data_IF_347335004594
#
_entry.id   IF_347335004594
#
_cell.length_a   1.000
_cell.length_b   1.000
_cell.length_c   1.000
_cell.angle_alpha   90.00
_cell.angle_beta   90.00
_cell.angle_gamma   90.00
#
_symmetry.space_group_name_H-M   'P 1'
#
loop_
_entity.id
_entity.type
_entity.pdbx_description
1 polymer ?
#
# COMPACT_ATOMS: atom_id res chain seq x y z
N UNK A 1 20.32 8.22 3.28
CA UNK A 1 19.43 9.40 2.44
C UNK A 1 18.42 9.53 3.70
N UNK A 2 18.26 11.18 3.81
CA UNK A 2 17.06 11.46 5.36
C UNK A 2 16.11 11.80 4.44
N UNK A 3 14.97 10.86 4.19
CA UNK A 3 13.31 11.42 3.78
C UNK A 3 13.12 12.17 4.08
N UNK A 4 13.22 12.57 5.38
CA UNK A 4 12.66 13.39 6.36
C UNK A 4 11.17 12.74 7.16
N UNK A 5 11.54 11.41 7.06
CA UNK A 5 11.14 10.73 8.20
C UNK A 5 10.98 11.39 9.80
N UNK A 6 9.79 11.19 10.77
CA UNK A 6 10.17 11.20 12.05
C UNK A 6 11.13 10.29 12.74
N UNK A 7 11.68 10.57 13.50
CA UNK A 7 12.62 9.43 13.95
C UNK A 7 12.27 7.98 14.51
N UNK A 8 10.93 8.06 14.88
CA UNK A 8 9.90 6.99 15.52
C UNK A 8 9.84 5.99 14.44
N UNK A 9 9.80 6.10 13.41
CA UNK A 9 9.76 5.50 11.74
C UNK A 9 10.88 4.80 11.73
N UNK A 10 11.35 3.19 12.27
CA UNK A 10 12.32 2.69 12.08
C UNK A 10 12.34 2.16 10.50
N UNK A 11 11.33 1.81 10.15
CA UNK A 11 11.78 0.94 9.04
C UNK A 11 10.59 1.61 8.13
N UNK A 12 10.28 1.33 6.75
CA UNK A 12 9.36 1.55 5.53
C UNK A 12 8.51 -0.21 5.23
N UNK A 13 8.01 -0.69 5.21
CA UNK A 13 7.28 -1.87 4.85
C UNK A 13 7.21 -2.20 3.48
N UNK A 14 5.83 -1.09 3.30
CA UNK A 14 5.89 -1.71 1.87
C UNK A 14 5.96 0.20 0.89
N UNK A 15 6.00 0.31 0.11
CA UNK A 15 5.92 1.30 -1.25
C UNK A 15 4.86 1.21 -2.15
N UNK A 16 4.20 2.57 -2.73
CA UNK A 16 3.20 2.44 -3.71
C UNK A 16 3.29 3.61 -4.82
N UNK A 17 3.24 3.38 -5.64
CA UNK A 17 3.21 5.15 -6.62
C UNK A 17 1.96 4.85 -7.30
N UNK A 18 1.24 5.73 -7.04
CA UNK A 18 -0.22 5.61 -7.51
C UNK A 18 -0.85 7.25 -8.08
N UNK A 19 -1.73 7.82 -9.05
CA UNK A 19 -2.39 8.49 -9.29
C UNK A 19 -1.14 9.60 -10.55
N UNK A 20 -1.72 10.77 -11.05
CA UNK A 20 -1.49 11.44 -11.80
C UNK A 20 -2.03 12.79 -11.35
N UNK A 21 -0.78 13.56 -11.07
CA UNK A 21 0.84 13.49 -11.17
C UNK A 21 1.00 12.49 -9.99
N UNK A 22 2.22 11.16 -10.22
CA UNK A 22 2.94 10.08 -9.63
C UNK A 22 2.79 11.40 -8.17
N UNK A 23 2.43 9.80 -7.37
CA UNK A 23 2.64 10.67 -6.00
C UNK A 23 2.94 9.11 -5.17
N UNK A 24 4.03 9.25 -4.74
CA UNK A 24 4.45 8.13 -3.58
C UNK A 24 3.94 8.25 -2.03
N UNK A 25 3.78 6.60 -2.00
CA UNK A 25 2.88 6.48 -0.49
C UNK A 25 4.23 5.54 -0.10
N UNK A 26 4.44 6.10 1.25
CA UNK A 26 5.52 5.13 1.74
C UNK A 26 4.73 4.32 3.48
N UNK A 27 4.80 3.03 3.50
CA UNK A 27 3.92 2.70 4.27
C UNK A 27 4.78 2.02 5.30
N UNK A 28 4.49 1.94 6.89
CA UNK A 28 4.94 1.27 7.79
C UNK A 28 4.05 0.94 8.99
N UNK A 29 3.86 -0.06 9.93
CA UNK A 29 2.87 -0.41 10.42
C UNK A 29 1.57 -0.36 10.23
N UNK A 30 1.06 0.26 10.83
CA UNK A 30 -0.83 0.91 10.66
C UNK A 30 -0.82 2.41 9.92
N UNK A 31 0.24 3.23 9.40
CA UNK A 31 0.44 4.00 9.14
C UNK A 31 1.13 4.34 7.54
N UNK A 32 0.70 5.83 6.74
CA UNK A 32 1.21 5.70 5.64
C UNK A 32 1.50 7.29 5.45
N UNK A 33 2.86 7.84 4.95
CA UNK A 33 3.29 9.02 4.53
C UNK A 33 3.00 8.67 2.98
N UNK A 34 3.09 10.18 2.70
CA UNK A 34 2.58 10.84 1.28
C UNK A 34 3.78 11.12 0.75
N UNK A 35 5.20 11.00 -0.44
CA UNK A 35 6.21 11.77 -0.82
C UNK A 35 5.87 12.15 -1.99
N UNK A 36 5.82 13.40 -1.85
CA UNK A 36 6.05 14.11 -3.28
C UNK A 36 7.95 13.99 -3.89
N UNK A 37 7.50 13.51 -5.27
CA UNK A 37 8.91 13.26 -5.90
C UNK A 37 9.32 14.23 -6.30
N UNK A 38 8.49 15.22 -6.98
CA UNK A 38 8.71 16.37 -7.64
C UNK A 38 9.66 17.26 -6.46
N UNK A 39 9.21 17.68 -5.64
CA UNK A 39 9.48 18.91 -4.21
C UNK A 39 10.82 18.34 -3.52
N UNK A 40 10.43 16.50 -3.56
CA UNK A 40 11.56 15.95 -2.57
C UNK A 40 10.99 16.33 -1.34
N UNK A 41 9.80 16.43 -1.23
CA UNK A 41 9.24 16.63 0.22
C UNK A 41 8.09 15.38 0.92
N UNK A 42 8.34 15.11 1.78
CA UNK A 42 7.61 14.37 2.63
C UNK A 42 6.25 15.38 3.18
N UNK A 43 5.08 14.92 2.87
CA UNK A 43 4.11 16.10 3.18
C UNK A 43 3.78 15.17 4.66
N UNK A 44 3.33 16.02 5.76
CA UNK A 44 3.66 16.45 7.05
C UNK A 44 3.11 15.48 8.22
N UNK A 45 2.09 14.70 7.74
CA UNK A 45 0.96 14.26 8.94
C UNK A 45 1.02 12.93 7.86
N UNK A 46 1.55 11.62 8.54
CA UNK A 46 0.81 10.26 8.71
C UNK A 46 -0.40 9.93 9.02
N UNK A 47 -0.82 9.41 7.65
CA UNK A 47 -2.43 8.77 7.81
C UNK A 47 -2.48 7.59 8.70
N UNK A 48 -3.75 6.97 8.65
CA UNK A 48 -3.85 5.55 9.01
C UNK A 48 -4.37 4.69 7.70
N UNK A 49 -3.62 3.69 7.48
CA UNK A 49 -4.05 3.17 6.53
C UNK A 49 -5.52 2.53 6.65
N UNK A 50 -5.88 1.94 7.54
CA UNK A 50 -7.19 1.10 7.75
C UNK A 50 -8.50 2.24 7.55
N UNK A 51 -8.10 3.77 8.21
CA UNK A 51 -9.28 4.54 7.66
C UNK A 51 -9.00 5.07 6.06
N UNK A 52 -8.14 5.30 5.80
CA UNK A 52 -7.79 5.64 3.68
C UNK A 52 -8.35 4.52 3.33
N UNK A 53 -7.49 3.40 3.21
CA UNK A 53 -8.00 1.87 3.08
C UNK A 53 -8.90 0.87 3.46
N UNK A 54 -10.01 1.32 3.11
CA UNK A 54 -10.92 0.59 3.40
C UNK A 54 -11.17 -0.52 3.28
N UNK A 55 -11.12 -1.64 4.54
CA UNK A 55 -11.77 -3.10 3.93
C UNK A 55 -9.97 -3.75 3.72
N UNK A 56 -8.72 -3.23 3.50
CA UNK A 56 -7.06 -3.36 3.77
C UNK A 56 -6.77 -3.91 5.25
N UNK A 57 -6.06 -5.22 5.53
CA UNK A 57 -5.82 -5.81 6.73
C UNK A 57 -4.56 -5.60 7.17
N UNK A 58 -4.14 -5.07 8.10
CA UNK A 58 -3.17 -3.85 8.74
C UNK A 58 -2.73 -4.81 10.15
N UNK A 59 -1.35 -4.96 10.06
CA UNK A 59 -0.12 -4.12 8.95
C UNK A 59 -0.39 -4.67 7.99
N UNK A 60 0.52 -3.87 6.65
CA UNK A 60 0.20 -4.52 5.69
C UNK A 60 1.83 -5.45 5.51
N UNK A 61 2.18 -6.17 4.67
CA UNK A 61 3.51 -6.79 4.20
C UNK A 61 4.25 -6.18 2.86
N UNK A 62 3.27 -5.71 2.24
CA UNK A 62 3.82 -5.26 0.72
C UNK A 62 2.61 -4.58 -0.12
N UNK A 63 2.15 -3.81 -0.77
CA UNK A 63 1.65 -3.11 -1.90
C UNK A 63 2.04 -2.92 -3.43
N UNK A 64 1.35 -3.44 -4.52
CA UNK A 64 1.17 -3.53 -5.39
C UNK A 64 0.54 -2.59 -6.37
N UNK A 65 0.88 -2.12 -7.11
CA UNK A 65 -0.10 -1.22 -8.31
C UNK A 65 0.50 -2.07 -9.36
N UNK A 66 -0.62 -2.53 -10.09
CA UNK A 66 0.12 -3.64 -11.78
C UNK A 66 -0.49 -2.91 -12.84
N UNK A 67 -0.08 -3.42 -13.89
CA UNK A 67 -0.11 -1.80 -15.35
C UNK A 67 -1.26 -2.07 -15.67
N UNK A 68 -2.41 -1.89 -14.97
CA UNK A 68 -3.98 -1.49 -15.50
C UNK A 68 -3.89 -0.77 -14.53
N UNK A 69 -3.54 -0.33 -13.29
CA UNK A 69 -3.66 0.99 -12.36
C UNK A 69 -4.35 0.40 -10.87
N UNK A 70 -4.53 -1.02 -10.77
CA UNK A 70 -5.61 -2.08 -9.70
C UNK A 70 -3.94 -2.03 -8.81
N UNK A 71 -4.60 -1.63 -7.71
CA UNK A 71 -3.75 -1.62 -6.26
C UNK A 71 -3.77 -3.30 -5.54
N UNK A 72 -2.85 -3.96 -5.16
CA UNK A 72 -2.92 -4.77 -4.34
C UNK A 72 -2.10 -4.78 -2.95
N UNK A 73 -2.99 -5.47 -1.81
CA UNK A 73 -2.41 -5.29 -0.51
C UNK A 73 -2.05 -6.52 -0.54
N UNK A 74 -1.28 -7.10 0.63
CA UNK A 74 -0.74 -7.99 0.90
C UNK A 74 -0.39 -8.14 2.37
N UNK A 75 -0.70 -9.53 3.14
CA UNK A 75 -0.68 -9.85 4.49
C UNK A 75 0.04 -11.36 4.61
N UNK A 76 0.37 -12.07 4.64
CA UNK A 76 0.99 -12.99 5.24
C UNK A 76 0.85 -13.72 3.70
N UNK A 77 0.51 -15.06 3.37
CA UNK A 77 -0.04 -15.63 2.26
C UNK A 77 -1.19 -15.13 1.90
N UNK A 78 -1.96 -13.84 1.94
CA UNK A 78 -3.18 -13.32 1.39
C UNK A 78 -3.00 -11.97 1.20
N UNK A 79 -3.80 -11.92 -0.54
CA UNK A 79 -4.28 -10.45 -1.19
C UNK A 79 -5.53 -9.72 -1.12
N UNK A 80 -5.22 -8.34 -1.30
CA UNK A 80 -6.62 -8.22 -1.57
C UNK A 80 -6.46 -7.00 -2.77
N UNK A 81 -7.44 -7.14 -3.17
CA UNK A 81 -7.15 -6.15 -4.38
C UNK A 81 -8.20 -5.04 -4.00
N UNK A 82 -7.79 -3.74 -4.21
CA UNK A 82 -8.19 -2.38 -3.85
C UNK A 82 -9.11 -2.05 -4.90
N UNK A 83 -10.33 -1.47 -4.68
CA UNK A 83 -11.02 -0.74 -5.32
C UNK A 83 -11.31 0.85 -5.32
N UNK A 84 -10.24 1.50 -5.97
CA UNK A 84 -10.13 2.96 -5.68
C UNK A 84 -11.50 3.74 -5.89
N UNK A 85 -12.66 3.55 -6.84
CA UNK A 85 -14.17 3.93 -7.17
C UNK A 85 -14.53 3.63 -5.91
N UNK A 86 -15.09 2.89 -4.72
CA UNK A 86 -15.57 2.06 -4.17
C UNK A 86 -14.76 2.70 -2.46
N UNK A 87 -13.53 2.86 -2.73
CA UNK A 87 -12.14 3.27 -1.55
C UNK A 87 -12.78 2.05 -0.63
N UNK A 88 -12.83 0.59 -1.30
CA UNK A 88 -12.40 -0.47 -0.28
C UNK A 88 -12.06 -1.73 -1.15
N UNK A 89 -11.44 -2.96 -0.31
CA UNK A 89 -11.30 -4.33 -0.67
C UNK A 89 -12.61 -4.65 -1.64
N UNK A 90 -12.44 -5.29 -3.10
CA UNK A 90 -13.27 -5.71 -3.53
C UNK A 90 -13.69 -7.23 -3.34
N UNK A 91 -15.14 -7.78 -3.38
CA UNK A 91 -15.60 -9.01 -2.99
C UNK A 91 -15.00 -9.61 -3.71
N UNK A 92 -15.26 -10.92 -2.29
CA UNK A 92 -14.48 -12.13 -2.83
C UNK A 92 -12.72 -12.14 -2.79
N UNK A 93 -12.45 -11.30 -1.79
CA UNK A 93 -11.09 -11.14 -1.46
C UNK A 93 -10.97 -11.09 0.04
N UNK A 94 -10.54 -11.90 0.43
CA UNK A 94 -8.65 -11.93 0.09
C UNK A 94 -8.61 -13.55 -0.50
N UNK A 95 -7.75 -13.41 -1.51
CA UNK A 95 -6.77 -14.60 -2.12
C UNK A 95 -5.54 -15.06 -1.93
N UNK A 96 -5.40 -16.45 -1.75
CA UNK A 96 -3.87 -16.90 -2.08
C UNK A 96 -2.95 -16.05 -3.05
N UNK A 97 -1.80 -15.44 -2.07
CA UNK A 97 -0.86 -14.74 -3.13
C UNK A 97 -0.06 -15.69 -4.13
N UNK A 98 0.03 -17.21 -3.51
CA UNK A 98 1.07 -17.80 -4.26
C UNK A 98 -0.03 -18.25 -5.04
N UNK A 99 -1.25 -18.81 -5.23
CA UNK A 99 -1.91 -19.19 -6.27
C UNK A 99 -1.53 -18.36 -7.74
N UNK A 100 -2.21 -16.64 -7.23
CA UNK A 100 -2.35 -15.77 -8.11
C UNK A 100 -0.93 -14.97 -8.78
N UNK A 101 0.36 -15.03 -8.20
CA UNK A 101 1.64 -15.07 -8.55
C UNK A 101 2.42 -16.12 -8.75
N UNK A 102 2.47 -17.25 -8.28
CA UNK A 102 3.47 -18.65 -8.69
C UNK A 102 2.77 -19.12 -9.38
N UNK A 103 1.42 -19.30 -9.66
CA UNK A 103 0.32 -20.27 -10.07
C UNK A 103 0.42 -22.14 -9.31
N UNK A 104 0.97 -21.48 -8.21
CA UNK A 104 0.55 -22.59 -7.38
C UNK A 104 -0.79 -23.31 -6.75
N UNK A 105 -1.08 -24.29 -7.53
CA UNK A 105 -2.60 -24.71 -7.19
C UNK A 105 -2.25 -25.54 -6.53
N UNK A 106 -2.73 -26.25 -5.33
CA UNK A 106 -3.04 -26.99 -4.27
C UNK A 106 -3.32 -28.34 -4.80
#
# INVERSE_FOLDING_TARGET
MDYGFPHFVNKVDAVMIHGIPQITYLFSGEYFWVYDDQHKLLLQRHRSIKEHFKGVKTPIDDVLTWKSGDTYFFTGNQYWKFNHKHNTTENGYPKNAAEFLLGCNP
#
